data_IF_213078783769
#
_entry.id   IF_213078783769
#
_cell.length_a   1.000
_cell.length_b   1.000
_cell.length_c   1.000
_cell.angle_alpha   90.00
_cell.angle_beta   90.00
_cell.angle_gamma   90.00
#
_symmetry.space_group_name_H-M   'P 1'
#
loop_
_entity.id
_entity.type
_entity.pdbx_description
1 polymer ?
#
# COMPACT_ATOMS: atom_id res chain seq x y z
N UNK A 1 31.72 9.46 63.20
CA UNK A 1 30.29 9.07 63.48
C UNK A 1 29.09 9.26 62.93
N UNK A 2 28.75 8.53 62.23
CA UNK A 2 27.01 8.69 61.59
C UNK A 2 26.59 7.06 61.50
N UNK A 3 25.84 6.75 62.41
CA UNK A 3 25.33 5.45 62.59
C UNK A 3 24.14 5.12 61.48
N UNK A 4 24.74 4.15 60.99
CA UNK A 4 23.35 3.16 60.21
C UNK A 4 22.49 2.69 60.68
N UNK A 5 21.22 2.84 60.51
CA UNK A 5 20.34 1.80 60.96
C UNK A 5 20.25 0.67 60.45
N UNK A 6 20.27 -0.74 60.87
CA UNK A 6 20.10 -2.20 60.33
C UNK A 6 18.65 -2.49 59.53
N UNK A 7 17.79 -1.55 59.00
CA UNK A 7 16.14 -1.87 58.84
C UNK A 7 16.44 -1.65 57.05
N UNK A 8 17.38 -2.05 56.37
CA UNK A 8 17.59 -1.99 55.06
C UNK A 8 17.89 -3.10 54.53
N UNK A 9 18.12 -4.52 55.21
CA UNK A 9 18.58 -5.41 54.96
C UNK A 9 17.53 -6.61 55.04
N UNK A 10 16.09 -6.75 55.22
CA UNK A 10 15.37 -7.20 55.67
C UNK A 10 14.20 -7.90 54.16
N UNK A 11 14.19 -6.88 53.47
CA UNK A 11 13.34 -7.14 52.48
C UNK A 11 13.84 -7.50 50.96
N UNK A 12 15.39 -8.37 51.15
CA UNK A 12 16.06 -8.85 49.91
C UNK A 12 15.52 -10.81 50.08
N UNK A 13 15.10 -11.01 50.41
CA UNK A 13 14.16 -12.64 50.44
C UNK A 13 12.65 -13.22 51.06
N UNK A 14 11.92 -12.40 49.69
CA UNK A 14 10.74 -13.10 49.65
C UNK A 14 10.81 -13.31 47.76
N UNK A 15 10.41 -14.64 48.24
CA UNK A 15 10.41 -15.77 47.32
C UNK A 15 9.07 -15.23 46.40
N UNK A 16 8.80 -14.85 45.12
CA UNK A 16 7.49 -14.85 43.94
C UNK A 16 6.88 -15.95 43.77
N UNK A 17 6.39 -17.07 44.91
CA UNK A 17 5.76 -17.94 44.39
C UNK A 17 4.14 -17.81 45.64
N UNK A 18 4.02 -16.78 46.30
CA UNK A 18 3.17 -16.76 47.29
C UNK A 18 2.01 -15.99 47.39
N UNK A 19 2.22 -14.92 46.15
CA UNK A 19 0.80 -14.05 45.86
C UNK A 19 -0.24 -14.42 44.74
N UNK A 20 -0.08 -15.44 44.01
CA UNK A 20 -1.36 -16.33 43.55
C UNK A 20 -2.70 -17.57 43.79
N UNK A 21 -2.30 -17.31 45.24
CA UNK A 21 -3.75 -18.05 45.92
C UNK A 21 -5.04 -17.54 46.56
N UNK A 22 -5.26 -16.28 46.50
CA UNK A 22 -6.20 -15.62 47.18
C UNK A 22 -7.16 -14.79 46.38
N UNK A 23 -7.43 -15.54 44.90
CA UNK A 23 -8.62 -14.74 44.27
C UNK A 23 -8.93 -15.38 43.11
N UNK A 24 -9.97 -16.73 43.81
CA UNK A 24 -10.41 -17.51 43.05
C UNK A 24 -11.73 -18.07 44.07
N UNK A 25 -12.51 -17.02 44.72
CA UNK A 25 -13.61 -17.55 45.06
C UNK A 25 -14.84 -16.72 45.61
N UNK A 26 -15.62 -15.94 44.28
CA UNK A 26 -16.61 -15.38 43.99
C UNK A 26 -17.19 -15.28 42.25
N UNK A 27 -17.66 -16.21 41.69
CA UNK A 27 -18.44 -15.87 40.23
C UNK A 27 -19.38 -16.95 40.37
N UNK A 28 -20.78 -16.78 40.55
CA UNK A 28 -21.46 -17.89 40.08
C UNK A 28 -22.13 -17.57 38.77
N UNK A 29 -22.03 -18.34 38.30
CA UNK A 29 -22.92 -17.98 36.90
C UNK A 29 -24.25 -17.29 36.83
N UNK A 30 -24.32 -16.38 36.68
CA UNK A 30 -25.28 -15.67 36.02
C UNK A 30 -25.62 -15.77 34.43
N UNK A 31 -26.42 -16.40 34.56
CA UNK A 31 -27.30 -16.22 33.25
C UNK A 31 -27.60 -14.86 32.66
N UNK A 32 -26.94 -13.65 32.30
CA UNK A 32 -27.20 -12.46 31.45
C UNK A 32 -27.30 -12.93 30.14
N UNK A 33 -28.48 -13.12 29.68
CA UNK A 33 -28.20 -13.19 27.72
C UNK A 33 -27.58 -11.59 27.45
N UNK A 34 -26.47 -12.46 26.51
CA UNK A 34 -26.01 -11.32 25.64
C UNK A 34 -26.73 -10.72 25.19
N UNK A 35 -27.40 -8.90 25.39
CA UNK A 35 -27.72 -8.37 24.52
C UNK A 35 -26.99 -7.81 23.44
N UNK A 36 -26.91 -7.73 21.75
CA UNK A 36 -26.86 -7.68 21.01
C UNK A 36 -26.76 -6.21 21.45
N UNK A 37 -25.67 -5.50 21.11
CA UNK A 37 -26.28 -4.05 20.93
C UNK A 37 -26.72 -3.63 19.51
N UNK A 38 -28.20 -2.61 19.74
CA UNK A 38 -28.34 -2.41 18.33
C UNK A 38 -27.40 -1.27 17.28
N UNK A 39 -26.78 -1.78 16.59
CA UNK A 39 -25.82 -0.92 15.43
C UNK A 39 -25.05 -1.68 14.90
N UNK A 40 -24.90 -3.49 15.18
CA UNK A 40 -24.24 -4.04 14.20
C UNK A 40 -25.15 -4.16 12.71
N UNK A 41 -24.99 -3.31 12.10
CA UNK A 41 -25.16 -3.93 10.67
C UNK A 41 -24.17 -4.82 10.15
N UNK A 42 -24.99 -5.79 10.06
CA UNK A 42 -24.19 -7.48 9.32
C UNK A 42 -24.19 -6.73 8.04
N UNK A 43 -22.82 -6.41 7.64
CA UNK A 43 -22.62 -6.27 6.12
C UNK A 43 -22.66 -7.41 5.76
N UNK A 44 -23.61 -7.85 4.66
CA UNK A 44 -24.00 -9.10 4.37
C UNK A 44 -21.87 -9.56 3.57
N UNK A 45 -21.74 -10.74 4.04
CA UNK A 45 -20.41 -11.38 3.71
C UNK A 45 -20.32 -10.73 1.96
N UNK A 46 -19.59 -10.06 1.79
CA UNK A 46 -19.71 -10.07 0.14
C UNK A 46 -19.45 -11.16 -0.46
N UNK A 47 -20.32 -11.97 -1.75
CA UNK A 47 -20.14 -12.48 -2.36
C UNK A 47 -18.75 -12.89 -2.85
N UNK A 48 -18.15 -14.39 -3.12
CA UNK A 48 -16.70 -14.12 -3.74
C UNK A 48 -16.39 -13.81 -4.89
N UNK A 49 -15.35 -13.12 -5.17
CA UNK A 49 -15.59 -12.52 -6.55
C UNK A 49 -14.68 -13.74 -7.58
N UNK A 50 -15.70 -14.31 -8.30
CA UNK A 50 -15.21 -15.55 -9.00
C UNK A 50 -14.86 -14.71 -10.64
N UNK A 51 -13.73 -16.04 -11.06
CA UNK A 51 -13.37 -15.01 -12.65
C UNK A 51 -12.43 -13.87 -12.97
N UNK A 52 -12.29 -13.36 -11.62
CA UNK A 52 -11.65 -12.22 -11.39
C UNK A 52 -10.29 -12.20 -10.65
N UNK A 53 -9.06 -11.57 -11.44
CA UNK A 53 -7.50 -11.70 -10.76
C UNK A 53 -7.09 -10.50 -10.71
N UNK A 54 -5.89 -10.26 -9.88
CA UNK A 54 -5.17 -8.83 -9.63
C UNK A 54 -3.96 -9.11 -9.81
N UNK A 55 -3.69 -8.58 -10.78
CA UNK A 55 -2.07 -8.28 -10.81
C UNK A 55 -1.83 -6.85 -9.74
N UNK A 56 -0.74 -7.45 -9.20
CA UNK A 56 0.15 -6.76 -8.14
C UNK A 56 1.58 -6.21 -8.77
N UNK A 57 2.17 -4.82 -8.30
CA UNK A 57 2.93 -4.24 -9.30
C UNK A 57 3.83 -3.51 -8.01
N UNK A 58 4.51 -4.05 -7.45
CA UNK A 58 5.71 -2.93 -6.75
C UNK A 58 6.13 -1.88 -6.94
N UNK A 59 6.54 -0.91 -6.32
CA UNK A 59 7.62 -0.20 -6.52
C UNK A 59 9.12 -0.23 -5.95
N UNK A 60 9.49 1.18 -6.77
CA UNK A 60 10.88 1.51 -7.20
C UNK A 60 11.89 0.50 -5.60
N UNK A 61 13.03 0.15 -6.06
CA UNK A 61 13.89 -0.95 -4.92
C UNK A 61 13.00 -2.05 -4.05
N UNK A 62 11.71 -2.36 -4.44
CA UNK A 62 10.92 -3.40 -3.46
C UNK A 62 10.60 -4.63 -4.29
N UNK A 63 10.26 -5.75 -3.81
CA UNK A 63 9.59 -6.78 -4.51
C UNK A 63 8.40 -7.36 -4.21
N UNK A 64 8.05 -8.08 -5.04
CA UNK A 64 6.67 -8.72 -4.73
C UNK A 64 6.03 -9.04 -3.41
N UNK A 65 7.36 -9.36 -2.52
CA UNK A 65 6.87 -9.23 -1.16
C UNK A 65 6.66 -8.26 -0.22
N UNK A 66 6.74 -7.04 -0.53
CA UNK A 66 6.40 -5.52 0.06
C UNK A 66 4.77 -5.11 -0.41
N UNK A 67 3.97 -6.25 -1.67
CA UNK A 67 2.39 -6.57 -1.19
C UNK A 67 2.14 -7.94 -0.80
N UNK A 68 2.34 -8.72 -0.19
CA UNK A 68 2.08 -9.85 0.05
C UNK A 68 0.74 -9.42 1.53
N UNK A 69 1.02 -8.68 1.96
CA UNK A 69 -0.65 -8.10 3.10
C UNK A 69 -1.99 -7.91 2.00
N UNK A 70 -1.63 -6.90 1.29
CA UNK A 70 -2.95 -6.37 0.18
C UNK A 70 -3.04 -7.71 -0.68
N UNK A 71 -2.24 -8.13 -0.99
CA UNK A 71 -2.19 -10.13 -1.93
C UNK A 71 -3.06 -11.00 -1.20
N UNK A 72 -2.86 -10.97 0.46
CA UNK A 72 -3.36 -12.02 1.28
C UNK A 72 -5.09 -11.55 1.53
N UNK A 73 -5.12 -10.33 1.87
CA UNK A 73 -6.50 -9.87 1.98
C UNK A 73 -6.98 -9.70 0.48
N UNK A 74 -6.81 -9.64 -0.20
CA UNK A 74 -7.61 -9.88 -2.16
C UNK A 74 -7.96 -11.18 -2.35
N UNK A 75 -6.79 -12.40 -1.85
CA UNK A 75 -7.26 -13.37 -2.20
C UNK A 75 -8.11 -14.17 -0.68
N UNK A 76 -8.47 -13.73 0.20
CA UNK A 76 -9.21 -13.61 1.16
C UNK A 76 -10.49 -12.85 0.82
N UNK A 77 -10.58 -12.10 0.00
CA UNK A 77 -12.08 -11.65 -0.89
C UNK A 77 -12.40 -12.37 -1.94
N UNK A 78 -11.60 -13.33 -2.52
CA UNK A 78 -11.83 -14.25 -3.42
C UNK A 78 -11.18 -14.17 -4.61
N UNK A 79 -10.17 -13.33 -4.88
CA UNK A 79 -9.54 -12.85 -6.30
C UNK A 79 -8.67 -13.61 -6.27
N UNK A 80 -8.52 -14.60 -7.41
CA UNK A 80 -6.85 -14.76 -7.78
C UNK A 80 -5.87 -13.52 -7.71
N UNK A 81 -4.77 -14.07 -7.70
CA UNK A 81 -3.54 -12.37 -7.75
C UNK A 81 -2.11 -13.84 -8.48
N UNK A 82 -1.82 -12.46 -9.03
CA UNK A 82 -0.75 -12.32 -9.71
C UNK A 82 0.38 -11.72 -9.52
N UNK A 83 0.96 -11.98 -8.34
CA UNK A 83 2.10 -10.59 -7.64
C UNK A 83 3.47 -10.79 -8.08
N UNK A 84 4.14 -9.79 -8.82
CA UNK A 84 5.03 -9.89 -9.97
C UNK A 84 6.05 -9.31 -9.50
N UNK A 85 7.31 -9.75 -9.44
CA UNK A 85 8.72 -9.54 -9.23
C UNK A 85 9.55 -9.06 -10.35
N UNK A 86 9.58 -7.87 -10.38
CA UNK A 86 11.20 -7.07 -11.78
C UNK A 86 11.85 -6.71 -11.04
N UNK A 87 12.76 -6.37 -11.64
CA UNK A 87 14.24 -5.81 -11.40
C UNK A 87 13.95 -4.52 -11.49
N UNK A 88 13.25 -3.56 -10.30
CA UNK A 88 12.53 -2.51 -10.47
C UNK A 88 13.86 -1.37 -10.68
N UNK A 89 15.18 -1.69 -9.93
CA UNK A 89 16.52 -1.15 -9.88
C UNK A 89 17.21 -1.43 -11.09
N UNK A 90 17.06 -2.00 -11.48
CA UNK A 90 18.21 -2.23 -12.97
C UNK A 90 17.52 -2.28 -14.46
N UNK A 91 16.75 -1.89 -14.50
CA UNK A 91 15.68 -1.47 -15.49
C UNK A 91 15.01 -0.26 -15.90
N UNK A 92 15.00 0.03 -16.70
CA UNK A 92 13.79 1.20 -17.24
C UNK A 92 12.44 1.08 -16.93
N UNK A 93 11.58 2.00 -16.56
CA UNK A 93 10.37 1.62 -16.78
C UNK A 93 9.18 0.77 -18.09
N UNK A 94 9.78 1.69 -18.98
CA UNK A 94 9.49 0.61 -20.24
C UNK A 94 9.82 -0.90 -20.26
N UNK A 95 11.08 -1.45 -19.74
CA UNK A 95 11.74 -2.68 -20.34
C UNK A 95 10.99 -3.56 -18.80
N UNK A 96 11.05 -2.85 -17.81
CA UNK A 96 9.71 -3.41 -16.71
C UNK A 96 8.44 -3.56 -17.03
N UNK A 97 7.63 -2.98 -17.95
CA UNK A 97 6.92 -3.14 -17.90
C UNK A 97 6.02 -3.66 -19.27
N UNK A 98 7.31 -3.94 -20.25
CA UNK A 98 7.33 -5.04 -21.27
C UNK A 98 7.28 -6.68 -20.60
N UNK A 99 8.01 -6.38 -19.44
CA UNK A 99 8.40 -8.00 -18.67
C UNK A 99 7.21 -7.67 -17.93
N UNK A 100 6.96 -7.28 -16.71
CA UNK A 100 6.10 -7.64 -15.89
C UNK A 100 4.48 -7.78 -16.03
N UNK A 101 3.77 -6.53 -16.89
CA UNK A 101 2.40 -6.71 -17.07
C UNK A 101 2.09 -7.72 -17.90
N UNK A 102 3.25 -8.37 -19.08
CA UNK A 102 2.59 -9.15 -19.72
C UNK A 102 2.92 -10.71 -18.56
N UNK A 103 3.55 -10.96 -17.85
CA UNK A 103 4.27 -12.10 -16.62
C UNK A 103 2.55 -12.18 -16.02
N UNK A 104 1.70 -11.32 -15.51
CA UNK A 104 0.90 -10.58 -14.37
C UNK A 104 -0.51 -11.46 -15.43
N UNK A 105 -0.64 -11.46 -16.73
CA UNK A 105 -1.52 -11.46 -17.60
C UNK A 105 -1.72 -12.79 -18.09
N UNK A 106 -0.51 -13.12 -17.95
CA UNK A 106 -0.71 -14.80 -18.36
C UNK A 106 -1.09 -15.85 -16.53
N UNK A 107 -0.18 -15.27 -15.71
CA UNK A 107 -0.64 -15.53 -14.61
C UNK A 107 -2.28 -15.60 -14.42
N UNK A 108 -2.73 -14.68 -14.05
CA UNK A 108 -3.99 -14.37 -14.57
C UNK A 108 -5.17 -15.27 -15.29
N UNK A 109 -4.57 -15.19 -16.10
CA UNK A 109 -5.49 -15.89 -17.33
C UNK A 109 -5.69 -17.24 -17.55
N UNK A 110 -3.98 -17.97 -16.59
CA UNK A 110 -3.69 -19.26 -16.32
C UNK A 110 -4.89 -19.72 -15.34
N UNK A 111 -5.17 -18.58 -14.56
CA UNK A 111 -6.34 -19.13 -13.46
C UNK A 111 -7.97 -19.41 -13.86
N UNK A 112 -7.81 -18.60 -15.06
CA UNK A 112 -9.34 -18.97 -15.67
C UNK A 112 -9.71 -17.41 -15.76
N UNK A 113 -9.20 -16.44 -15.22
CA UNK A 113 -9.58 -15.11 -14.96
C UNK A 113 -10.23 -14.57 -16.39
N UNK A 114 -11.31 -13.95 -16.46
CA UNK A 114 -11.94 -12.92 -17.38
C UNK A 114 -12.25 -11.55 -17.23
N UNK A 115 -11.72 -11.06 -16.18
CA UNK A 115 -11.41 -10.32 -15.60
C UNK A 115 -10.43 -9.47 -15.31
N UNK A 116 -9.30 -9.06 -15.11
CA UNK A 116 -8.01 -8.38 -14.66
C UNK A 116 -8.11 -6.99 -14.04
N UNK A 117 -7.76 -7.36 -13.05
CA UNK A 117 -7.98 -5.82 -12.26
C UNK A 117 -5.92 -5.79 -12.02
N UNK A 118 -5.51 -4.56 -11.51
CA UNK A 118 -4.10 -3.96 -11.05
C UNK A 118 -4.14 -3.46 -9.72
N UNK A 119 -3.45 -3.82 -9.11
CA UNK A 119 -3.05 -2.89 -7.73
C UNK A 119 -1.52 -2.74 -7.51
N UNK A 120 -1.31 -1.53 -7.77
CA UNK A 120 0.06 -0.83 -8.01
C UNK A 120 0.31 -0.40 -7.27
N UNK A 121 1.85 -0.13 -6.41
CA UNK A 121 2.85 1.03 -5.32
C UNK A 121 3.36 1.67 -5.92
N UNK A 122 3.05 3.35 -5.68
CA UNK A 122 4.87 3.86 -6.42
C UNK A 122 4.52 3.48 -7.60
N UNK A 123 6.26 3.55 -8.09
CA UNK A 123 6.46 3.69 -9.72
C UNK A 123 6.06 2.24 -10.35
N UNK A 124 5.35 1.56 -9.93
CA UNK A 124 4.54 0.74 -10.13
C UNK A 124 3.17 1.08 -11.14
N UNK A 125 2.88 2.16 -10.83
CA UNK A 125 1.27 2.87 -11.30
C UNK A 125 2.10 3.38 -12.76
N UNK A 126 3.00 3.96 -13.00
CA UNK A 126 3.76 4.46 -14.06
C UNK A 126 4.40 3.09 -15.45
N UNK A 127 4.44 1.75 -14.83
CA UNK A 127 5.23 0.85 -14.97
C UNK A 127 3.46 0.45 -15.96
N UNK A 128 2.68 -0.04 -15.26
CA UNK A 128 1.34 0.01 -15.55
C UNK A 128 0.87 0.85 -17.23
N UNK A 129 1.14 2.39 -16.59
CA UNK A 129 0.44 3.48 -17.39
C UNK A 129 1.28 3.12 -18.88
N UNK A 130 2.90 3.00 -18.33
CA UNK A 130 3.54 2.96 -20.22
C UNK A 130 2.83 1.86 -20.90
N UNK A 131 2.44 0.43 -20.14
CA UNK A 131 2.02 -0.92 -20.55
C UNK A 131 0.85 -0.20 -21.31
N UNK A 132 -0.10 0.78 -20.64
CA UNK A 132 -1.56 0.58 -21.44
C UNK A 132 -1.31 2.11 -22.63
N UNK A 133 -0.57 2.64 -22.52
CA UNK A 133 -0.18 3.62 -23.42
C UNK A 133 0.29 3.36 -25.02
N UNK A 134 0.50 2.01 -24.92
CA UNK A 134 1.00 0.99 -25.81
C UNK A 134 0.74 -0.55 -26.28
N UNK A 135 -0.13 -0.90 -25.27
CA UNK A 135 -0.65 -2.03 -25.94
C UNK A 135 -2.14 -1.95 -24.70
N UNK A 136 -2.78 -2.65 -25.61
CA UNK A 136 -4.28 -2.91 -24.92
C UNK A 136 -4.21 -4.39 -24.28
N UNK A 137 -5.42 -4.17 -23.29
CA UNK A 137 -5.62 -5.58 -22.54
C UNK A 137 -7.32 -5.56 -22.56
N UNK A 138 -7.55 -6.12 -23.40
CA UNK A 138 -8.91 -6.91 -23.61
C UNK A 138 -9.92 -6.90 -22.12
N UNK A 139 -9.06 -7.83 -21.53
CA UNK A 139 -10.10 -8.02 -20.13
C UNK A 139 -9.60 -7.03 -18.65
N UNK A 140 -9.28 -5.89 -19.20
CA UNK A 140 -8.87 -4.88 -17.87
C UNK A 140 -10.30 -4.46 -17.14
N UNK A 141 -9.97 -4.82 -16.09
CA UNK A 141 -10.80 -4.35 -14.98
C UNK A 141 -10.26 -3.16 -14.80
N UNK A 142 -10.61 -2.90 -13.12
CA UNK A 142 -10.58 -1.76 -12.51
C UNK A 142 -8.82 -1.91 -12.07
N UNK A 143 -8.46 -0.22 -11.75
CA UNK A 143 -7.05 0.04 -11.52
C UNK A 143 -6.67 0.51 -10.48
N UNK A 144 -6.26 0.17 -9.02
CA UNK A 144 -6.20 1.04 -7.97
C UNK A 144 -5.03 1.23 -7.76
N UNK A 145 -3.86 2.59 -8.06
CA UNK A 145 -2.79 3.10 -7.70
C UNK A 145 -2.34 3.40 -6.50
N UNK A 146 -1.49 3.15 -5.50
CA UNK A 146 -0.54 3.15 -3.87
C UNK A 146 -0.15 4.33 -4.21
N UNK A 147 -0.03 5.44 -3.97
CA UNK A 147 0.90 6.39 -3.64
C UNK A 147 1.84 6.74 -5.38
N UNK A 148 0.64 6.64 -6.38
CA UNK A 148 1.50 6.72 -7.41
C UNK A 148 2.41 8.04 -7.98
N UNK A 149 3.60 8.09 -8.51
CA UNK A 149 3.89 9.68 -8.64
C UNK A 149 3.87 10.05 -10.07
N UNK A 150 2.51 10.20 -10.27
CA UNK A 150 1.77 10.06 -11.88
C UNK A 150 2.31 11.46 -12.59
N UNK A 151 2.52 12.47 -11.76
CA UNK A 151 3.59 13.92 -12.10
C UNK A 151 4.99 13.91 -11.58
N UNK A 152 5.76 12.90 -11.60
CA UNK A 152 7.30 12.57 -10.66
C UNK A 152 6.66 12.83 -9.36
N UNK A 153 8.73 13.37 -9.21
CA UNK A 153 8.66 13.56 -7.47
C UNK A 153 9.74 14.30 -7.42
N UNK A 154 9.47 15.42 -6.80
CA UNK A 154 10.93 15.98 -6.03
C UNK A 154 12.00 15.53 -5.43
N UNK A 155 11.40 14.38 -4.93
CA UNK A 155 12.75 13.76 -4.50
C UNK A 155 13.51 13.28 -5.40
N UNK A 156 13.13 12.56 -6.21
CA UNK A 156 14.50 12.46 -7.38
C UNK A 156 14.73 13.53 -8.25
N UNK A 157 14.02 14.58 -8.70
CA UNK A 157 14.64 15.94 -9.42
C UNK A 157 15.65 16.47 -8.37
N UNK A 158 15.36 16.48 -6.84
CA UNK A 158 16.63 16.85 -6.38
C UNK A 158 17.90 15.66 -6.12
N UNK A 159 17.97 14.90 -6.34
CA UNK A 159 18.65 13.60 -6.10
C UNK A 159 19.33 13.57 -7.70
N UNK A 160 18.64 12.63 -8.56
CA UNK A 160 18.95 12.22 -9.86
C UNK A 160 19.78 12.99 -10.92
N UNK A 161 21.09 12.03 -10.98
CA UNK A 161 22.31 12.66 -11.85
C UNK A 161 23.51 12.74 -10.77
N UNK A 162 23.21 12.33 -9.47
CA UNK A 162 24.03 12.32 -8.82
C UNK A 162 24.14 10.54 -8.62
N UNK A 163 25.98 10.05 -8.40
CA UNK A 163 26.33 8.84 -8.60
C UNK A 163 25.91 7.89 -7.83
N UNK A 164 25.48 8.47 -6.64
CA UNK A 164 25.09 7.69 -5.33
C UNK A 164 23.52 7.31 -5.55
N UNK A 165 23.01 8.33 -6.07
CA UNK A 165 21.11 8.26 -6.33
C UNK A 165 21.32 7.21 -7.46
N UNK A 166 22.16 7.46 -8.85
CA UNK A 166 21.74 6.48 -9.72
C UNK A 166 21.85 5.40 -9.56
N UNK A 167 23.20 5.29 -8.84
CA UNK A 167 23.64 3.76 -8.94
C UNK A 167 22.78 2.85 -7.96
N UNK A 168 21.79 3.39 -6.64
CA UNK A 168 20.56 3.10 -5.79
C UNK A 168 19.70 2.59 -7.06
N UNK A 169 19.17 3.24 -7.43
CA UNK A 169 17.90 4.10 -8.16
C UNK A 169 17.52 3.07 -9.98
N UNK A 170 18.67 3.15 -9.92
CA UNK A 170 18.91 2.82 -11.68
C UNK A 170 18.30 3.41 -12.27
N UNK A 171 18.26 3.33 -13.66
CA UNK A 171 17.80 3.93 -14.81
C UNK A 171 15.74 4.22 -14.36
N UNK A 172 15.86 3.56 -13.93
CA UNK A 172 13.85 3.86 -13.57
C UNK A 172 13.76 5.33 -12.37
N UNK A 173 14.77 5.04 -11.35
CA UNK A 173 15.11 6.58 -10.64
C UNK A 173 14.87 7.50 -11.45
N UNK A 174 16.11 7.87 -12.69
CA UNK A 174 16.15 8.67 -12.88
C UNK A 174 14.78 9.49 -13.91
N UNK A 175 14.01 8.01 -14.16
CA UNK A 175 12.31 8.61 -15.12
C UNK A 175 11.67 8.95 -14.12
N UNK A 176 11.73 9.52 -12.81
CA UNK A 176 10.23 9.92 -12.27
C UNK A 176 10.47 11.26 -11.70
N UNK A 177 11.23 11.87 -12.60
CA UNK A 177 11.40 13.65 -12.31
C UNK A 177 10.28 14.26 -12.45
N UNK A 178 10.09 15.47 -12.09
CA UNK A 178 8.57 16.01 -12.38
C UNK A 178 8.32 16.98 -14.07
N UNK A 179 9.87 17.22 -14.20
CA UNK A 179 9.82 17.84 -15.75
C UNK A 179 9.32 16.76 -16.67
N UNK A 180 9.85 17.93 -18.09
CA UNK A 180 9.40 17.21 -19.16
C UNK A 180 9.68 15.57 -19.61
N UNK A 181 11.24 15.76 -19.00
CA UNK A 181 11.97 14.60 -19.56
C UNK A 181 11.64 13.07 -18.50
N UNK A 182 10.90 13.44 -17.93
CA UNK A 182 10.35 12.48 -16.88
C UNK A 182 8.95 11.65 -17.85
N UNK A 183 9.09 10.36 -17.08
CA UNK A 183 8.00 9.19 -17.59
C UNK A 183 6.63 9.86 -17.24
N UNK A 184 6.39 10.06 -16.36
CA UNK A 184 4.87 10.81 -16.18
C UNK A 184 4.54 11.94 -16.97
N UNK A 185 5.29 13.26 -17.86
CA UNK A 185 4.92 13.75 -18.27
C UNK A 185 4.61 13.30 -19.81
N UNK A 186 5.25 12.05 -20.07
CA UNK A 186 5.02 11.40 -21.30
C UNK A 186 4.15 10.35 -21.50
N UNK A 187 3.36 10.38 -20.45
CA UNK A 187 2.34 9.12 -20.61
C UNK A 187 0.93 9.94 -20.51
N UNK A 188 0.59 10.72 -20.56
CA UNK A 188 -0.33 12.33 -20.52
C UNK A 188 -1.74 11.81 -19.74
N UNK A 189 -3.00 12.12 -20.02
CA UNK A 189 -3.75 10.89 -18.81
C UNK A 189 -4.08 9.84 -19.29
N UNK A 190 -5.01 9.14 -18.15
CA UNK A 190 -5.59 8.17 -18.36
C UNK A 190 -7.04 7.77 -18.78
N UNK A 191 -7.22 6.78 -19.56
CA UNK A 191 -8.21 6.21 -20.28
C UNK A 191 -9.53 5.15 -19.85
N UNK A 192 -8.72 4.09 -18.72
CA UNK A 192 -8.93 3.06 -17.87
C UNK A 192 -9.42 3.46 -16.61
N UNK A 193 -10.60 2.75 -16.09
CA UNK A 193 -10.86 2.42 -14.72
C UNK A 193 -9.94 2.41 -13.69
N UNK A 194 -10.07 3.94 -12.91
CA UNK A 194 -8.84 4.51 -12.02
C UNK A 194 -9.08 4.95 -10.33
N UNK A 195 -8.44 4.19 -9.57
CA UNK A 195 -8.64 4.92 -8.37
C UNK A 195 -7.52 4.99 -7.70
N UNK A 196 -7.24 6.53 -7.03
CA UNK A 196 -5.41 6.50 -6.57
C UNK A 196 -5.96 6.82 -5.18
N UNK A 197 -5.00 6.07 -4.02
CA UNK A 197 -5.13 6.54 -2.76
C UNK A 197 -3.73 7.23 -2.45
N UNK A 198 -3.50 8.59 -2.37
CA UNK A 198 -2.37 9.26 -1.93
C UNK A 198 -2.02 9.11 -0.46
N UNK A 199 -0.75 9.46 -0.25
CA UNK A 199 -0.66 9.45 1.62
C UNK A 199 -0.31 11.00 2.02
N UNK A 200 -0.47 11.48 3.69
CA UNK A 200 -0.18 12.57 3.32
C UNK A 200 0.81 12.32 5.55
N UNK A 201 1.22 11.39 5.60
CA UNK A 201 2.10 11.09 6.41
C UNK A 201 3.66 10.48 6.24
N UNK A 202 4.16 11.13 6.92
CA UNK A 202 5.51 10.98 6.81
C UNK A 202 6.05 10.08 7.75
N UNK A 203 7.69 9.34 7.47
CA UNK A 203 8.40 8.84 8.92
C UNK A 203 9.50 9.67 8.85
N UNK A 204 10.01 9.80 10.69
CA UNK A 204 11.08 10.87 10.89
C UNK A 204 12.18 10.44 9.91
N UNK A 205 11.86 9.39 9.07
CA UNK A 205 13.76 9.18 8.41
C UNK A 205 13.14 9.61 6.82
N UNK A 206 11.90 9.85 6.51
CA UNK A 206 11.25 10.73 5.40
C UNK A 206 11.34 11.95 5.21
N UNK A 207 11.28 12.54 6.80
CA UNK A 207 11.35 14.20 6.35
C UNK A 207 12.28 14.90 6.33
N UNK A 208 13.04 14.68 6.45
CA UNK A 208 14.49 15.25 5.76
C UNK A 208 13.81 15.49 4.24
N UNK A 209 13.36 14.71 3.58
CA UNK A 209 13.41 14.91 1.94
C UNK A 209 12.30 15.39 1.40
N UNK A 210 11.34 14.70 2.51
CA UNK A 210 9.87 15.06 2.44
C UNK A 210 9.93 17.01 2.38
N UNK A 211 10.77 17.51 3.09
CA UNK A 211 10.90 19.24 3.11
C UNK A 211 10.58 19.58 1.55
N UNK A 212 11.50 18.75 0.55
CA UNK A 212 11.78 19.15 -0.84
C UNK A 212 10.20 19.03 -1.73
N UNK A 213 9.34 18.24 -1.26
CA UNK A 213 7.71 18.18 -1.78
C UNK A 213 6.68 19.46 -1.31
N UNK A 214 6.23 19.97 -2.36
CA UNK A 214 5.46 20.92 -2.22
C UNK A 214 4.07 20.49 -1.43
N UNK A 215 3.46 20.82 -0.38
CA UNK A 215 2.30 20.47 0.24
C UNK A 215 2.19 19.18 0.40
N UNK A 216 1.28 18.57 0.89
CA UNK A 216 1.16 17.45 1.78
C UNK A 216 1.58 16.44 1.07
N UNK A 217 1.89 15.59 1.67
CA UNK A 217 3.19 14.36 1.05
C UNK A 217 3.08 12.78 1.79
N UNK A 218 3.33 11.95 1.43
CA UNK A 218 3.84 10.72 2.09
C UNK A 218 5.28 10.56 2.65
N UNK A 219 6.01 11.29 2.25
CA UNK A 219 7.76 11.21 2.69
C UNK A 219 8.00 10.89 0.96
N UNK A 220 7.48 10.55 0.07
CA UNK A 220 7.87 9.82 -1.20
C UNK A 220 7.55 11.17 -2.06
N UNK A 221 6.38 10.89 -2.29
CA UNK A 221 5.18 11.84 -3.44
C UNK A 221 4.04 12.61 -2.74
N UNK A 222 3.85 13.60 -3.17
CA UNK A 222 3.38 14.76 -3.14
C UNK A 222 1.78 14.15 -3.56
N UNK A 223 0.51 14.80 -3.00
CA UNK A 223 -1.04 14.49 -2.91
C UNK A 223 -1.29 14.94 -4.39
N UNK A 224 -0.55 16.26 -4.88
CA UNK A 224 -1.05 16.31 -5.36
C UNK A 224 -0.45 16.13 -7.20
N UNK A 225 0.65 15.27 -6.78
CA UNK A 225 1.72 14.44 -7.70
C UNK A 225 1.16 13.06 -7.68
N UNK A 226 0.42 12.88 -7.07
CA UNK A 226 -0.18 11.37 -7.16
C UNK A 226 -1.06 11.52 -8.25
N UNK A 227 -2.22 12.46 -8.58
CA UNK A 227 -3.22 12.97 -9.23
C UNK A 227 -2.62 12.53 -10.67
N UNK A 228 -3.89 12.05 -11.49
CA UNK A 228 -3.88 12.29 -12.96
C UNK A 228 -5.19 12.61 -13.34
N UNK A 229 -5.26 13.72 -14.58
CA UNK A 229 -6.56 13.33 -15.57
C UNK A 229 -7.16 12.34 -15.82
N UNK A 230 -8.35 12.06 -15.53
CA UNK A 230 -9.01 10.59 -16.40
C UNK A 230 -9.16 9.61 -15.00
N UNK A 231 -8.69 9.80 -14.08
CA UNK A 231 -8.86 9.26 -12.76
C UNK A 231 -10.39 9.02 -12.61
N UNK A 232 -11.05 8.17 -11.59
CA UNK A 232 -12.31 7.71 -11.56
C UNK A 232 -12.32 8.30 -10.15
N UNK A 233 -11.96 8.53 -9.49
CA UNK A 233 -12.05 8.94 -7.67
C UNK A 233 -10.35 8.47 -7.11
N UNK A 234 -10.24 9.47 -6.14
CA UNK A 234 -9.39 9.84 -5.81
C UNK A 234 -9.31 10.36 -3.79
N UNK A 235 -8.53 9.05 -3.29
CA UNK A 235 -8.86 9.37 -1.66
C UNK A 235 -7.64 9.79 -1.47
N UNK A 236 -7.38 10.55 0.52
CA UNK A 236 -6.07 11.17 0.74
C UNK A 236 -6.65 10.06 1.99
N UNK A 237 -4.97 9.41 2.70
CA UNK A 237 -5.19 8.86 3.87
C UNK A 237 -3.89 8.86 4.71
N UNK A 238 -4.47 8.99 6.14
CA UNK A 238 -2.93 9.43 7.01
C UNK A 238 -2.05 8.19 6.80
N UNK A 239 -1.33 7.74 5.99
CA UNK A 239 -0.56 7.02 5.90
C UNK A 239 0.67 7.29 5.00
N UNK A 240 1.76 6.56 5.50
CA UNK A 240 3.11 6.98 4.66
C UNK A 240 3.40 5.77 3.60
N UNK A 241 4.37 6.58 2.66
CA UNK A 241 4.62 5.87 1.44
C UNK A 241 5.06 4.48 1.31
N UNK A 242 5.53 3.86 2.61
CA UNK A 242 6.17 3.05 2.35
C UNK A 242 5.29 2.07 3.15
N UNK A 243 4.93 2.04 3.93
CA UNK A 243 3.81 1.02 4.78
C UNK A 243 2.05 1.06 4.39
N UNK A 244 1.77 2.07 3.33
CA UNK A 244 0.47 1.97 2.89
C UNK A 244 -0.12 0.72 2.04
N UNK A 245 0.95 -0.19 1.77
CA UNK A 245 0.68 -1.49 1.37
C UNK A 245 0.08 -2.66 2.24
N UNK A 246 0.52 -2.33 3.01
CA UNK A 246 -0.08 -3.04 4.98
C UNK A 246 -0.45 -2.36 5.20
N UNK A 247 -1.30 -1.00 5.30
CA UNK A 247 -2.32 -0.08 5.82
C UNK A 247 -3.94 -1.03 6.05
N UNK A 248 -4.17 -1.43 6.69
CA UNK A 248 -6.29 -2.15 7.19
C UNK A 248 -6.47 -1.00 6.66
N UNK A 249 -6.79 0.15 6.33
CA UNK A 249 -7.68 1.28 5.94
C UNK A 249 -7.49 1.01 4.03
N UNK A 250 -6.20 1.21 3.78
CA UNK A 250 -5.40 1.07 2.21
C UNK A 250 -6.47 -0.16 1.60
N UNK A 251 -5.93 -1.03 2.34
CA UNK A 251 -6.41 -2.36 1.82
C UNK A 251 -8.09 -2.43 1.93
N UNK A 252 -8.79 -2.07 2.85
CA UNK A 252 -10.21 -1.98 2.59
C UNK A 252 -10.67 -0.94 1.67
N UNK A 253 -10.43 0.18 1.38
CA UNK A 253 -10.34 0.93 0.39
C UNK A 253 -10.08 0.11 -0.66
N UNK A 254 -9.13 -0.11 -1.10
CA UNK A 254 -8.59 -1.09 -1.92
C UNK A 254 -9.77 -2.27 -2.60
N UNK A 255 -10.07 -2.98 -1.76
CA UNK A 255 -11.17 -3.59 -1.72
C UNK A 255 -12.44 -3.05 -2.26
N UNK A 256 -12.72 -2.08 -1.61
CA UNK A 256 -14.09 -1.52 -1.96
C UNK A 256 -14.03 -0.74 -3.36
N UNK A 257 -12.57 -0.56 -3.93
CA UNK A 257 -12.84 -0.05 -5.17
C UNK A 257 -12.77 -0.93 -6.37
N UNK A 258 -12.23 -2.17 -5.90
CA UNK A 258 -12.37 -3.06 -7.23
C UNK A 258 -13.70 -3.72 -7.47
N UNK A 259 -14.15 -3.44 -6.04
CA UNK A 259 -15.47 -4.20 -6.37
C UNK A 259 -16.75 -3.23 -7.27
N UNK A 260 -16.42 -1.96 -6.23
CA UNK A 260 -17.28 -0.61 -6.54
C UNK A 260 -17.15 0.87 -7.87
N UNK A 261 -16.10 0.37 -8.07
CA UNK A 261 -15.40 1.47 -8.84
C UNK A 261 -15.23 2.89 -8.30
N UNK A 262 -15.48 2.82 -6.94
CA UNK A 262 -15.38 3.83 -5.84
C UNK A 262 -14.91 3.91 -4.88
N UNK A 263 -14.43 4.74 -4.08
CA UNK A 263 -13.54 4.33 -2.72
C UNK A 263 -14.78 4.89 -1.60
N UNK A 264 -14.92 4.60 -0.11
CA UNK A 264 -15.63 4.88 0.78
C UNK A 264 -14.98 6.31 1.21
N UNK A 265 -15.60 7.62 0.52
CA UNK A 265 -15.28 9.08 1.25
C UNK A 265 -15.69 9.56 2.77
N UNK A 266 -16.78 8.77 3.40
CA UNK A 266 -17.23 8.82 4.85
C UNK A 266 -16.39 7.40 5.41
N UNK A 267 -15.27 8.03 5.67
CA UNK A 267 -15.02 6.78 7.21
C UNK A 267 -15.32 7.20 8.16
N UNK A 268 -16.35 6.62 8.95
CA UNK A 268 -16.60 7.00 10.46
C UNK A 268 -15.73 7.16 11.49
#
# INVERSE_FOLDING_TARGET
MRVFSPLVESLRRASPALVLVALLAALAPGLAGAQSLPGEVDEPALAPVQGQCVVLLHGLGRSHRSMGRIESALRGAGFATANIDYPSQSQSIEASALQAVPQGLRECQASGAHTIHFVTHSMGGLVLRYYLSTREIPELGRTVMLGPPNQGSEVPDALAGTALYDRVNGPAGGQLVTGPEGMPARLGPVEFALGIIAGNEQTAIDSVMATRIAGENDGKVGVERAKVQGMDDFVVLPVNHTLMVANDVVIGQTLHFLRYGRFLHEVP
#
